data_IF_537998107020
#
_entry.id   IF_537998107020
#
_cell.length_a   1.000
_cell.length_b   1.000
_cell.length_c   1.000
_cell.angle_alpha   90.00
_cell.angle_beta   90.00
_cell.angle_gamma   90.00
#
_symmetry.space_group_name_H-M   'P 1'
#
loop_
_entity.id
_entity.type
_entity.pdbx_description
1 polymer ?
#
# COMPACT_ATOMS: atom_id res chain seq x y z
N UNK A 1 -19.15 -34.08 8.60
CA UNK A 1 -19.10 -33.00 9.51
C UNK A 1 -19.64 -33.26 11.03
N UNK A 2 -18.69 -33.58 11.75
CA UNK A 2 -19.37 -34.04 13.16
C UNK A 2 -20.62 -33.35 13.59
N UNK A 3 -21.30 -33.53 14.47
CA UNK A 3 -22.63 -33.16 14.86
C UNK A 3 -22.40 -32.07 16.29
N UNK A 4 -21.23 -32.21 17.01
CA UNK A 4 -20.69 -31.44 17.61
C UNK A 4 -20.42 -29.81 17.36
N UNK A 5 -20.12 -30.22 15.74
CA UNK A 5 -19.34 -28.83 15.20
C UNK A 5 -20.56 -28.27 14.75
N UNK A 6 -21.66 -28.58 14.58
CA UNK A 6 -23.08 -28.23 14.03
C UNK A 6 -23.10 -27.31 14.69
N UNK A 7 -23.67 -28.04 16.15
CA UNK A 7 -24.10 -26.89 17.23
C UNK A 7 -23.43 -26.16 17.52
N UNK A 8 -22.08 -25.91 17.61
CA UNK A 8 -21.46 -25.02 18.19
C UNK A 8 -21.45 -23.45 16.85
N UNK A 9 -21.79 -23.91 15.66
CA UNK A 9 -22.05 -22.79 15.09
C UNK A 9 -23.39 -22.58 14.60
N UNK A 10 -24.14 -23.18 15.05
CA UNK A 10 -25.69 -22.78 14.95
C UNK A 10 -25.61 -21.67 16.66
N UNK A 11 -25.01 -21.97 17.95
CA UNK A 11 -25.19 -20.65 18.60
C UNK A 11 -24.25 -19.83 18.63
N UNK A 12 -23.12 -19.71 18.15
CA UNK A 12 -22.42 -18.67 17.40
C UNK A 12 -23.09 -17.95 16.07
N UNK A 13 -24.27 -18.32 15.64
CA UNK A 13 -25.21 -17.93 14.78
C UNK A 13 -24.83 -17.46 13.03
N UNK A 14 -24.00 -18.38 13.05
CA UNK A 14 -22.85 -18.62 11.50
C UNK A 14 -23.68 -19.81 11.00
N UNK A 15 -24.95 -19.76 10.90
CA UNK A 15 -26.16 -20.50 9.85
C UNK A 15 -26.75 -19.74 8.93
N UNK A 16 -27.12 -20.20 7.53
CA UNK A 16 -26.35 -21.10 7.11
C UNK A 16 -24.85 -20.96 6.68
N UNK A 17 -24.30 -21.96 6.75
CA UNK A 17 -23.12 -22.13 6.00
C UNK A 17 -22.65 -22.12 4.50
N UNK A 18 -22.55 -20.95 4.18
CA UNK A 18 -22.48 -21.42 2.56
C UNK A 18 -21.18 -22.39 2.36
N UNK A 19 -21.48 -22.91 1.44
CA UNK A 19 -20.84 -23.84 0.54
C UNK A 19 -20.57 -23.66 -0.74
N UNK A 20 -19.16 -23.67 -1.42
CA UNK A 20 -19.12 -23.15 -2.51
C UNK A 20 -19.45 -24.95 -3.36
N UNK A 21 -19.82 -24.04 -4.79
CA UNK A 21 -20.77 -25.67 -5.15
C UNK A 21 -19.82 -25.93 -6.53
N UNK A 22 -19.43 -27.21 -6.35
CA UNK A 22 -18.07 -27.85 -6.87
C UNK A 22 -18.56 -28.05 -8.72
N UNK A 23 -17.22 -27.41 -9.42
CA UNK A 23 -17.14 -27.22 -10.68
C UNK A 23 -17.22 -28.61 -11.28
N UNK A 24 -18.18 -28.86 -11.73
CA UNK A 24 -17.96 -30.37 -13.19
C UNK A 24 -17.58 -29.49 -14.29
N UNK A 25 -16.12 -30.27 -14.52
CA UNK A 25 -15.58 -30.13 -16.01
C UNK A 25 -15.78 -31.14 -16.93
N UNK A 26 -15.33 -30.84 -18.28
CA UNK A 26 -15.09 -31.83 -19.54
C UNK A 26 -15.84 -31.70 -20.49
N UNK A 27 -15.62 -31.41 -21.86
CA UNK A 27 -14.07 -31.58 -22.40
C UNK A 27 -14.06 -30.26 -23.87
N UNK A 28 -13.17 -29.42 -24.20
CA UNK A 28 -12.85 -30.46 -25.64
C UNK A 28 -12.74 -30.53 -26.80
N UNK A 29 -11.81 -29.92 -27.47
CA UNK A 29 -12.16 -29.78 -28.92
C UNK A 29 -11.58 -28.54 -29.69
N UNK A 30 -10.35 -28.24 -30.13
CA UNK A 30 -9.55 -28.59 -31.30
C UNK A 30 -10.32 -28.27 -32.31
N UNK A 31 -9.39 -27.12 -32.83
CA UNK A 31 -8.63 -27.19 -34.42
C UNK A 31 -7.69 -25.88 -34.54
N UNK A 32 -6.88 -26.18 -35.21
CA UNK A 32 -5.74 -25.17 -35.65
C UNK A 32 -6.04 -24.59 -37.55
N UNK A 33 -6.28 -23.43 -37.63
CA UNK A 33 -5.30 -22.87 -39.20
C UNK A 33 -5.17 -21.77 -39.50
N UNK A 34 -4.09 -21.75 -40.41
CA UNK A 34 -3.03 -20.56 -40.00
C UNK A 34 -3.14 -19.91 -41.91
N UNK A 35 -3.50 -18.75 -41.62
CA UNK A 35 -3.58 -17.71 -42.92
C UNK A 35 -2.71 -16.32 -42.61
N UNK A 36 -1.99 -16.36 -43.48
CA UNK A 36 -1.06 -15.11 -43.89
C UNK A 36 -1.42 -13.69 -44.59
N UNK A 37 -1.60 -12.83 -44.28
CA UNK A 37 -1.13 -11.81 -44.99
C UNK A 37 -1.84 -11.06 -46.09
N UNK A 38 -2.33 -9.37 -45.98
CA UNK A 38 -0.80 -8.66 -46.22
C UNK A 38 -1.13 -7.47 -46.04
N UNK A 39 -0.09 -6.64 -45.85
CA UNK A 39 0.50 -5.49 -45.18
C UNK A 39 0.53 -4.20 -46.15
N UNK A 40 -0.09 -3.28 -45.19
CA UNK A 40 0.64 -1.37 -45.97
C UNK A 40 -0.20 -0.21 -44.91
N UNK A 41 -0.50 0.80 -44.89
CA UNK A 41 1.38 1.21 -44.40
C UNK A 41 1.18 2.04 -43.39
N UNK A 42 2.24 2.30 -42.29
CA UNK A 42 2.65 3.54 -41.30
C UNK A 42 2.27 4.49 -42.01
N UNK A 43 1.39 5.35 -41.14
CA UNK A 43 1.16 6.82 -41.22
C UNK A 43 2.13 7.32 -39.77
N UNK A 44 3.75 7.88 -39.85
CA UNK A 44 3.97 8.52 -38.55
C UNK A 44 2.92 9.66 -37.88
N UNK A 45 2.86 9.39 -35.96
CA UNK A 45 2.51 10.45 -35.09
C UNK A 45 2.81 12.14 -35.51
N UNK A 46 2.52 12.96 -35.18
CA UNK A 46 2.75 14.09 -35.13
C UNK A 46 3.90 14.74 -34.20
N UNK A 47 4.77 14.73 -34.11
CA UNK A 47 6.10 15.80 -33.19
C UNK A 47 5.82 16.31 -32.20
N UNK A 48 5.77 15.88 -31.13
CA UNK A 48 4.85 15.98 -29.97
C UNK A 48 6.80 16.50 -28.99
N UNK A 49 6.36 17.84 -28.98
CA UNK A 49 7.25 19.19 -28.21
C UNK A 49 7.56 18.60 -27.15
N UNK A 50 8.94 18.44 -27.09
CA UNK A 50 9.69 18.01 -25.77
C UNK A 50 9.28 18.94 -24.49
N UNK A 51 8.47 18.22 -23.62
CA UNK A 51 9.01 18.99 -22.04
C UNK A 51 9.97 18.82 -21.77
N UNK A 52 11.05 19.91 -21.49
CA UNK A 52 12.16 19.32 -20.07
C UNK A 52 11.72 18.15 -19.10
N UNK A 53 12.51 17.63 -19.42
CA UNK A 53 12.49 16.03 -18.50
C UNK A 53 12.95 16.57 -17.19
N UNK A 54 12.52 17.18 -15.92
CA UNK A 54 12.32 17.28 -15.03
C UNK A 54 12.29 15.60 -14.11
N UNK A 55 13.67 15.66 -13.70
CA UNK A 55 13.99 14.03 -13.04
C UNK A 55 13.15 14.00 -11.61
N UNK A 56 12.10 13.13 -11.50
CA UNK A 56 11.23 12.68 -10.42
C UNK A 56 12.17 13.43 -8.97
N UNK A 57 13.41 12.85 -8.84
CA UNK A 57 14.45 13.36 -7.66
C UNK A 57 14.35 15.48 -7.33
N UNK A 58 14.00 15.73 -8.72
CA UNK A 58 13.75 17.63 -8.37
C UNK A 58 12.84 18.27 -8.47
N UNK A 59 11.85 17.16 -8.66
CA UNK A 59 10.24 17.51 -8.50
C UNK A 59 9.60 18.25 -7.32
N UNK A 60 8.75 19.75 -7.69
CA UNK A 60 8.28 19.79 -6.42
C UNK A 60 7.61 19.16 -6.01
N UNK A 61 6.13 19.59 -5.14
CA UNK A 61 4.97 19.16 -4.61
C UNK A 61 4.04 18.70 -5.58
N UNK A 62 3.85 19.80 -6.37
CA UNK A 62 2.74 20.48 -7.51
C UNK A 62 3.11 19.16 -9.04
N UNK A 63 4.27 19.27 -8.91
CA UNK A 63 5.25 18.33 -10.36
C UNK A 63 4.82 17.46 -10.14
N UNK A 64 5.16 16.73 -8.41
CA UNK A 64 5.33 15.55 -8.38
C UNK A 64 3.86 14.74 -8.21
N UNK A 65 2.94 15.12 -7.61
CA UNK A 65 1.60 15.16 -7.68
C UNK A 65 1.13 15.17 -9.20
N UNK A 66 0.91 15.92 -9.89
CA UNK A 66 0.37 16.11 -11.39
C UNK A 66 1.09 14.65 -12.17
N UNK A 67 2.38 14.63 -11.41
CA UNK A 67 3.45 13.30 -12.29
C UNK A 67 2.52 12.22 -12.13
N UNK A 68 2.36 11.66 -10.61
CA UNK A 68 1.97 10.50 -10.00
C UNK A 68 0.09 10.66 -10.98
N UNK A 69 -0.61 11.58 -11.01
CA UNK A 69 -1.57 11.32 -11.01
C UNK A 69 -2.10 10.60 -12.63
N UNK A 70 -0.68 11.07 -13.11
CA UNK A 70 -0.82 11.21 -14.62
C UNK A 70 0.12 9.55 -14.87
N UNK A 71 0.75 8.69 -13.88
CA UNK A 71 1.94 8.06 -14.39
C UNK A 71 1.03 7.06 -14.83
N UNK A 72 1.81 5.91 -15.63
CA UNK A 72 1.65 4.86 -16.52
C UNK A 72 2.61 3.95 -16.69
N UNK A 73 3.66 3.96 -15.48
CA UNK A 73 5.30 3.37 -15.63
C UNK A 73 4.75 1.73 -15.37
N UNK A 74 3.96 1.47 -14.81
CA UNK A 74 4.04 0.26 -14.16
C UNK A 74 2.38 -0.52 -14.59
N UNK A 75 2.30 -1.79 -14.64
CA UNK A 75 1.36 -2.64 -14.88
C UNK A 75 -0.08 -2.21 -14.31
N UNK A 76 0.11 -1.96 -13.08
CA UNK A 76 -1.04 -1.39 -11.70
C UNK A 76 -1.48 -0.20 -12.53
N UNK A 77 -1.37 0.39 -13.24
CA UNK A 77 -2.36 1.63 -14.16
C UNK A 77 -3.26 1.06 -14.94
N UNK A 78 -3.77 -0.24 -15.42
CA UNK A 78 -4.57 -1.23 -16.10
C UNK A 78 -5.22 -1.12 -15.84
N UNK A 79 -5.83 -1.31 -14.34
CA UNK A 79 -6.64 -2.09 -13.35
C UNK A 79 -6.67 -0.85 -12.51
N UNK A 80 -6.16 0.24 -11.87
CA UNK A 80 -6.55 0.94 -10.92
C UNK A 80 -7.39 2.00 -11.32
N UNK A 81 -8.68 2.47 -10.90
CA UNK A 81 -9.56 3.63 -11.68
C UNK A 81 -8.89 4.84 -11.13
N UNK A 82 -7.88 4.95 -10.33
CA UNK A 82 -7.09 6.33 -10.08
C UNK A 82 -5.95 6.05 -9.12
N UNK A 83 -4.93 6.86 -9.17
CA UNK A 83 -3.83 6.84 -7.99
C UNK A 83 -4.08 7.67 -6.88
N UNK A 84 -3.88 7.07 -5.91
CA UNK A 84 -3.42 7.63 -4.37
C UNK A 84 -2.58 7.82 -3.90
N UNK A 85 -2.04 9.25 -4.28
CA UNK A 85 -0.85 9.86 -3.89
C UNK A 85 -0.87 9.74 -2.50
N UNK A 86 -0.88 10.08 -1.60
CA UNK A 86 -0.99 10.62 -0.15
C UNK A 86 -1.99 11.78 0.22
N UNK A 87 -2.13 11.94 1.88
CA UNK A 87 -2.69 12.58 2.45
C UNK A 87 -2.05 13.02 3.89
N UNK A 88 -2.57 14.13 3.93
CA UNK A 88 -1.77 14.58 5.28
C UNK A 88 -0.70 16.11 5.34
N UNK A 89 -0.32 16.35 6.10
CA UNK A 89 0.44 17.46 6.88
C UNK A 89 1.59 17.38 6.16
N UNK A 90 1.92 18.63 5.06
CA UNK A 90 3.08 18.03 3.84
C UNK A 90 4.75 18.51 4.66
N UNK A 91 4.60 18.83 5.84
CA UNK A 91 5.88 19.26 6.74
C UNK A 91 5.65 18.34 8.02
N UNK A 92 4.71 16.94 7.99
CA UNK A 92 4.41 16.14 9.22
C UNK A 92 6.31 15.75 9.57
N UNK A 93 6.12 16.12 10.63
CA UNK A 93 7.10 14.97 11.35
C UNK A 93 7.26 13.49 11.39
N UNK A 94 5.43 13.25 11.57
CA UNK A 94 5.49 11.31 11.15
C UNK A 94 4.99 11.04 10.23
N UNK A 95 5.61 10.32 9.07
CA UNK A 95 5.30 9.76 8.17
C UNK A 95 4.89 8.24 7.86
N UNK A 96 3.39 7.74 8.27
CA UNK A 96 3.03 6.34 7.78
C UNK A 96 3.05 5.81 6.65
N UNK A 97 3.53 4.74 6.23
CA UNK A 97 3.93 4.12 4.78
C UNK A 97 2.85 2.92 5.15
N UNK A 98 2.08 2.77 4.32
CA UNK A 98 1.33 1.13 3.96
C UNK A 98 1.96 0.44 2.21
N UNK A 99 1.18 -0.50 2.61
CA UNK A 99 1.74 -1.76 1.07
C UNK A 99 0.65 -0.75 -0.15
N UNK A 100 0.13 -0.70 -0.43
CA UNK A 100 -0.91 -0.02 -1.61
C UNK A 100 -2.04 0.15 -1.39
N UNK A 101 -3.14 0.93 -2.20
CA UNK A 101 -4.01 1.11 -1.96
C UNK A 101 -5.14 -0.14 -1.91
N UNK A 102 -6.10 0.11 -1.30
CA UNK A 102 -7.26 -0.87 -1.40
C UNK A 102 -8.51 -0.59 -2.42
N UNK A 103 -9.80 -1.57 -2.30
CA UNK A 103 -10.52 -1.00 -2.83
C UNK A 103 -11.02 0.36 -3.33
N UNK A 104 -12.00 0.63 -1.86
CA UNK A 104 -12.03 2.08 -1.58
C UNK A 104 -11.38 3.41 -1.63
N UNK A 105 -10.40 2.82 -1.44
CA UNK A 105 -8.81 4.04 -1.82
C UNK A 105 -9.01 4.11 -3.04
N UNK A 106 -8.93 3.28 -4.03
CA UNK A 106 -8.76 3.52 -5.38
C UNK A 106 -9.93 4.25 -5.76
N UNK A 107 -11.15 3.73 -4.99
CA UNK A 107 -12.57 5.08 -5.78
C UNK A 107 -12.42 6.03 -5.11
N UNK A 108 -11.70 6.49 -3.79
CA UNK A 108 -12.01 8.01 -3.81
C UNK A 108 -10.51 8.51 -3.56
N UNK A 109 -9.65 7.92 -4.08
CA UNK A 109 -8.08 8.81 -4.19
C UNK A 109 -7.17 8.73 -2.92
N UNK A 110 -7.83 8.52 -1.74
CA UNK A 110 -7.52 8.42 -0.75
C UNK A 110 -6.61 7.49 0.14
N UNK A 111 -5.62 7.21 1.01
CA UNK A 111 -5.28 6.10 1.31
C UNK A 111 -5.64 5.96 2.74
N UNK A 112 -6.18 4.75 2.81
CA UNK A 112 -6.87 4.32 4.29
C UNK A 112 -7.82 5.03 4.68
N UNK A 113 -9.11 4.92 4.19
CA UNK A 113 -9.82 5.40 4.08
C UNK A 113 -11.16 3.94 4.23
N UNK A 114 -10.65 2.61 4.33
CA UNK A 114 -11.36 1.41 4.47
C UNK A 114 -11.74 1.28 6.30
N UNK A 115 -11.89 0.37 6.74
CA UNK A 115 -11.57 -0.64 7.88
C UNK A 115 -10.43 -0.68 8.34
N UNK A 116 -9.54 -0.61 7.53
CA UNK A 116 -7.82 -0.95 7.81
C UNK A 116 -7.61 0.73 8.79
N UNK A 117 -8.11 1.75 7.50
CA UNK A 117 -7.66 3.10 7.96
C UNK A 117 -8.67 4.24 9.30
N UNK A 118 -9.90 3.25 9.46
CA UNK A 118 -10.45 3.34 11.00
C UNK A 118 -9.61 2.77 12.11
N UNK A 119 -9.14 1.54 11.85
CA UNK A 119 -8.51 1.35 13.19
C UNK A 119 -6.97 2.05 12.74
N UNK A 120 -6.42 2.63 11.83
CA UNK A 120 -5.40 3.01 11.63
C UNK A 120 -5.86 4.54 12.60
N UNK A 121 -6.76 4.96 12.18
CA UNK A 121 -6.78 6.86 12.91
C UNK A 121 -7.27 5.99 14.40
N UNK A 122 -7.80 5.36 14.88
CA UNK A 122 -7.69 5.44 16.20
C UNK A 122 -6.24 4.74 16.99
N UNK A 123 -5.54 4.36 16.41
CA UNK A 123 -4.05 3.78 16.57
C UNK A 123 -3.19 5.36 16.84
N UNK A 124 -3.21 6.25 16.15
CA UNK A 124 -2.83 7.55 15.74
C UNK A 124 -3.42 8.28 16.97
N UNK A 125 -4.88 8.37 16.86
CA UNK A 125 -5.44 8.86 18.63
C UNK A 125 -5.21 8.54 19.77
N UNK A 126 -4.74 7.13 19.72
CA UNK A 126 -3.90 6.18 21.29
C UNK A 126 -2.67 7.02 21.38
N UNK A 127 -2.07 7.23 20.25
CA UNK A 127 -0.61 8.31 20.88
C UNK A 127 -1.06 9.82 20.03
N UNK A 128 -1.99 10.29 20.85
CA UNK A 128 -2.31 12.00 21.01
C UNK A 128 -2.04 12.53 19.53
N UNK A 129 -2.12 11.37 18.69
CA UNK A 129 -1.84 11.94 17.14
C UNK A 129 -3.12 11.99 16.62
N UNK A 130 -3.51 13.14 15.17
CA UNK A 130 -4.83 13.12 14.31
C UNK A 130 -3.95 13.39 12.97
N UNK A 131 -4.71 12.65 12.38
CA UNK A 131 -4.52 12.81 10.07
C UNK A 131 -4.62 13.83 9.88
N UNK A 132 -3.62 14.84 9.11
CA UNK A 132 -3.41 15.50 8.71
C UNK A 132 -3.04 16.79 9.95
N UNK A 133 -3.01 16.17 10.97
CA UNK A 133 -2.01 17.54 12.13
C UNK A 133 -0.88 16.71 12.24
N UNK A 134 0.43 17.01 11.87
CA UNK A 134 1.42 16.67 11.93
C UNK A 134 2.33 15.08 11.38
N UNK A 135 1.08 14.67 10.45
CA UNK A 135 1.08 13.16 10.09
C UNK A 135 0.39 13.10 8.90
N UNK A 136 1.51 12.83 7.72
CA UNK A 136 1.09 12.36 6.21
C UNK A 136 1.52 10.89 6.27
N UNK A 137 0.52 10.15 5.75
CA UNK A 137 -0.09 8.51 5.23
C UNK A 137 0.25 8.24 3.73
N UNK A 138 1.09 7.37 3.17
CA UNK A 138 0.62 7.12 1.98
C UNK A 138 1.48 5.77 1.89
N UNK A 139 1.59 4.96 0.61
CA UNK A 139 1.67 3.75 0.68
C UNK A 139 3.14 3.26 -0.34
N UNK A 140 3.62 2.22 -0.53
CA UNK A 140 4.61 2.02 -1.21
C UNK A 140 4.13 2.04 -2.84
N UNK A 141 2.86 1.26 -3.49
CA UNK A 141 2.69 1.66 -4.40
C UNK A 141 1.28 2.96 -4.39
N UNK A 142 1.34 3.56 -5.39
CA UNK A 142 0.12 4.54 -5.52
C UNK A 142 -1.14 3.82 -6.50
N UNK A 143 -1.07 2.84 -6.87
CA UNK A 143 -1.98 1.86 -7.94
C UNK A 143 -2.17 1.01 -7.23
N UNK A 144 -3.57 0.58 -7.07
CA UNK A 144 -4.56 -0.29 -6.71
C UNK A 144 -4.46 -1.82 -7.22
N UNK A 145 -3.14 -3.20 -6.80
CA UNK A 145 -3.21 -4.06 -6.95
C UNK A 145 -3.97 -4.54 -7.25
N UNK A 146 -4.18 -5.71 -8.45
CA UNK A 146 -5.48 -6.51 -8.99
C UNK A 146 -5.92 -7.56 -7.93
N UNK A 147 -7.85 -7.36 -7.66
CA UNK A 147 -7.69 -8.39 -6.21
C UNK A 147 -7.42 -8.15 -5.05
N UNK A 148 -6.41 -6.79 -4.65
CA UNK A 148 -5.66 -6.30 -3.60
C UNK A 148 -4.65 -7.50 -3.01
N UNK A 149 -4.01 -7.82 -4.27
CA UNK A 149 -2.47 -9.11 -4.18
C UNK A 149 -1.81 -8.03 -3.25
N UNK A 150 -0.61 -8.50 -2.71
CA UNK A 150 0.72 -7.86 -2.53
C UNK A 150 1.45 -7.11 -3.66
N UNK A 151 1.76 -5.98 -4.30
CA UNK A 151 2.32 -5.39 -5.26
C UNK A 151 4.17 -6.52 -5.41
N UNK A 152 3.93 -6.81 -6.58
CA UNK A 152 4.94 -7.52 -7.02
C UNK A 152 6.01 -6.41 -6.51
N UNK A 153 7.83 -7.00 -6.48
CA UNK A 153 9.33 -5.92 -6.36
C UNK A 153 9.28 -5.06 -7.75
N UNK A 154 9.11 -5.40 -8.63
CA UNK A 154 8.88 -4.82 -9.83
C UNK A 154 8.29 -3.52 -10.01
N UNK A 155 6.67 -3.76 -9.32
CA UNK A 155 6.10 -2.66 -9.20
C UNK A 155 6.09 -1.66 -7.99
N UNK A 156 6.44 -1.92 -7.40
CA UNK A 156 7.25 -1.24 -6.14
C UNK A 156 8.43 -0.62 -6.55
N UNK A 157 9.36 -0.92 -7.09
CA UNK A 157 10.49 -0.51 -7.85
C UNK A 157 10.22 0.47 -8.82
N UNK A 158 9.20 0.43 -9.86
CA UNK A 158 8.70 1.36 -10.53
C UNK A 158 8.14 2.26 -9.76
N UNK A 159 7.42 2.24 -8.30
CA UNK A 159 6.90 3.68 -7.80
C UNK A 159 7.62 3.88 -6.80
N UNK A 160 8.51 3.78 -6.13
CA UNK A 160 9.90 4.06 -5.35
C UNK A 160 10.60 5.14 -5.54
N UNK A 161 10.62 5.95 -6.63
CA UNK A 161 11.04 7.18 -7.00
C UNK A 161 9.88 8.13 -6.72
N UNK A 162 9.13 8.22 -6.65
CA UNK A 162 7.88 8.97 -6.04
C UNK A 162 7.81 8.97 -4.67
N UNK A 163 7.88 7.82 -3.80
CA UNK A 163 7.57 7.26 -2.67
C UNK A 163 9.20 8.29 -1.68
N UNK A 164 10.21 8.26 -2.62
CA UNK A 164 11.33 8.56 -2.47
C UNK A 164 11.51 10.53 -2.07
N UNK A 165 10.98 11.00 -3.35
CA UNK A 165 10.51 12.05 -3.34
C UNK A 165 9.88 12.68 -2.62
N UNK A 166 8.67 12.22 -2.41
CA UNK A 166 7.46 12.52 -1.08
C UNK A 166 8.49 12.49 -0.12
N UNK A 167 9.32 11.82 0.79
CA UNK A 167 9.92 11.75 1.74
C UNK A 167 10.80 12.76 1.83
N UNK A 168 12.06 13.23 0.93
CA UNK A 168 12.33 14.03 0.52
C UNK A 168 12.12 15.48 0.71
N UNK A 169 10.69 15.73 0.15
CA UNK A 169 9.82 16.69 0.39
C UNK A 169 9.29 17.44 1.74
N UNK A 170 9.24 16.00 2.53
CA UNK A 170 8.42 16.26 3.91
C UNK A 170 9.47 16.14 4.95
N UNK A 171 10.61 15.33 4.67
CA UNK A 171 11.45 15.33 5.59
C UNK A 171 11.02 15.17 7.60
N UNK A 172 10.61 14.14 7.47
CA UNK A 172 9.72 13.81 8.42
C UNK A 172 11.15 13.40 9.51
N UNK A 173 10.86 13.33 10.72
CA UNK A 173 11.71 13.02 12.21
C UNK A 173 11.53 11.31 11.83
N UNK A 174 10.15 10.87 11.54
CA UNK A 174 9.75 9.30 11.68
C UNK A 174 9.11 8.71 10.64
N UNK A 175 9.74 7.55 10.45
CA UNK A 175 8.70 6.87 9.47
C UNK A 175 8.18 5.80 10.26
N UNK A 176 6.84 5.42 10.13
CA UNK A 176 6.49 4.25 10.33
C UNK A 176 5.99 3.17 9.00
N UNK A 177 6.44 2.64 9.50
CA UNK A 177 5.88 0.84 8.07
C UNK A 177 5.36 0.53 8.71
N UNK A 178 3.97 0.06 7.86
CA UNK A 178 3.22 -0.61 8.19
C UNK A 178 2.48 -2.03 7.42
N UNK A 179 3.43 -3.17 8.07
CA UNK A 179 3.13 -4.15 7.76
C UNK A 179 4.40 -4.92 7.35
N UNK A 180 4.21 -5.70 6.13
CA UNK A 180 5.44 -6.52 5.90
C UNK A 180 6.62 -6.05 4.40
N UNK A 181 5.27 -5.39 3.66
CA UNK A 181 5.49 -5.38 2.23
C UNK A 181 6.70 -3.93 2.31
N UNK A 182 5.52 -2.74 3.42
CA UNK A 182 6.09 -1.68 3.67
C UNK A 182 7.59 -1.50 4.44
N UNK A 183 7.82 -2.33 5.32
CA UNK A 183 9.12 -2.58 6.03
C UNK A 183 10.01 -2.85 4.71
N UNK A 184 9.67 -4.09 4.20
CA UNK A 184 10.92 -4.77 3.58
C UNK A 184 11.29 -4.09 1.91
N UNK A 185 10.27 -2.90 1.96
CA UNK A 185 10.45 -2.23 0.82
C UNK A 185 11.42 -0.90 1.32
N UNK A 186 11.14 -0.35 2.48
CA UNK A 186 11.81 0.51 3.11
C UNK A 186 12.76 -0.02 3.04
N UNK A 187 13.57 -0.83 4.40
CA UNK A 187 14.74 -1.79 4.44
C UNK A 187 15.38 -2.26 3.34
N UNK A 188 15.03 -2.94 2.73
CA UNK A 188 15.40 -3.57 1.16
C UNK A 188 15.61 -5.32 2.31
N UNK A 189 14.79 -5.10 2.47
CA UNK A 189 15.10 -6.54 3.13
C UNK A 189 14.01 -7.53 2.93
N UNK A 190 14.58 -8.82 3.04
CA UNK A 190 13.39 -9.97 3.08
C UNK A 190 12.88 -10.75 4.78
N UNK A 191 13.80 -10.08 5.76
CA UNK A 191 13.26 -10.62 6.99
C UNK A 191 11.85 -10.47 7.40
N UNK A 192 11.29 -11.83 8.23
CA UNK A 192 10.40 -11.45 8.78
C UNK A 192 9.55 -10.39 9.48
N UNK A 193 8.23 -9.95 9.33
CA UNK A 193 7.87 -8.49 10.13
C UNK A 193 8.13 -8.96 11.84
N UNK A 194 8.09 -10.29 12.34
CA UNK A 194 8.36 -10.43 13.71
C UNK A 194 10.07 -9.69 13.98
N UNK A 195 10.88 -10.42 13.18
CA UNK A 195 12.22 -10.08 13.63
C UNK A 195 12.55 -8.44 13.38
N UNK A 196 11.98 -7.60 12.45
CA UNK A 196 11.61 -6.59 12.04
C UNK A 196 11.27 -5.42 12.93
N UNK A 197 10.19 -5.63 14.08
CA UNK A 197 9.38 -4.88 14.98
C UNK A 197 10.49 -4.62 16.18
N UNK A 198 9.75 -4.12 16.81
CA UNK A 198 10.75 -3.81 18.60
C UNK A 198 12.02 -3.04 17.94
N UNK A 199 12.27 -2.19 16.96
CA UNK A 199 13.49 -2.02 17.04
C UNK A 199 13.52 -0.95 15.98
N UNK A 200 14.28 0.13 15.96
CA UNK A 200 14.45 1.30 15.44
C UNK A 200 15.43 1.18 14.38
N UNK A 201 15.14 1.42 12.73
CA UNK A 201 16.07 1.17 11.47
C UNK A 201 16.18 2.44 11.30
N UNK A 202 17.20 2.41 10.08
CA UNK A 202 17.52 4.06 9.49
C UNK A 202 17.08 3.62 8.18
N UNK A 203 16.42 4.98 7.42
CA UNK A 203 16.03 5.23 6.47
C UNK A 203 17.14 6.07 5.73
N UNK A 204 18.02 6.23 5.09
CA UNK A 204 18.79 7.23 4.15
C UNK A 204 18.63 8.09 5.51
N UNK A 205 19.32 8.10 6.99
CA UNK A 205 19.51 8.67 7.94
C UNK A 205 17.94 9.41 8.48
N UNK A 206 16.90 8.28 8.25
CA UNK A 206 15.70 8.98 9.19
C UNK A 206 15.00 7.84 9.76
N UNK A 207 14.98 7.89 10.92
CA UNK A 207 14.49 6.84 11.92
C UNK A 207 13.28 6.44 11.48
N UNK A 208 13.21 4.95 11.29
CA UNK A 208 12.14 4.09 10.71
C UNK A 208 11.69 2.92 11.90
N UNK A 209 10.17 2.35 12.31
CA UNK A 209 9.55 2.07 13.01
C UNK A 209 8.56 1.37 12.24
N UNK A 210 9.17 0.16 12.05
CA UNK A 210 7.89 -1.24 11.88
C UNK A 210 6.68 -1.64 12.70
N UNK A 211 5.90 -1.78 12.29
CA UNK A 211 4.74 -2.50 12.54
C UNK A 211 3.80 -3.24 12.15
N UNK A 212 2.64 -3.60 12.85
CA UNK A 212 1.63 -4.59 11.79
C UNK A 212 0.55 -3.79 11.10
N UNK A 213 0.25 -4.14 10.17
CA UNK A 213 -0.57 -3.44 8.69
C UNK A 213 -2.06 -3.35 9.55
N UNK A 214 -3.06 -2.39 9.76
CA UNK A 214 -3.74 -2.20 10.41
C UNK A 214 -4.95 -3.43 9.59
N UNK A 215 -4.89 -3.92 8.07
CA UNK A 215 -5.61 -4.68 7.92
C UNK A 215 -5.12 -6.13 8.82
N UNK A 216 -4.21 -6.40 8.59
CA UNK A 216 -3.99 -7.45 9.57
C UNK A 216 -4.33 -7.66 10.75
N UNK A 217 -3.96 -6.37 11.28
CA UNK A 217 -4.60 -6.41 13.10
C UNK A 217 -6.36 -6.98 13.41
N UNK A 218 -6.89 -6.63 12.20
CA UNK A 218 -8.42 -6.52 12.05
C UNK A 218 -9.12 -8.06 11.94
N UNK A 219 -7.77 -8.84 11.35
CA UNK A 219 -8.35 -10.37 11.91
C UNK A 219 -7.48 -11.26 12.55
N UNK A 220 -6.33 -10.98 13.31
CA UNK A 220 -5.29 -11.19 14.49
C UNK A 220 -5.91 -9.99 15.58
N UNK A 221 -6.69 -10.23 16.26
CA UNK A 221 -7.14 -9.48 17.18
C UNK A 221 -5.83 -9.66 18.60
N UNK A 222 -5.38 -10.53 18.71
CA UNK A 222 -4.02 -10.50 19.98
C UNK A 222 -3.13 -9.94 19.82
N UNK A 223 -2.81 -9.89 18.36
CA UNK A 223 -1.27 -9.35 17.66
C UNK A 223 -1.71 -7.78 18.09
N UNK A 224 -2.50 -6.85 18.25
CA UNK A 224 -2.86 -5.56 18.67
C UNK A 224 -1.95 -4.85 19.81
N UNK A 225 -1.89 -5.73 21.24
CA UNK A 225 -0.53 -5.72 21.57
C UNK A 225 0.59 -5.52 21.44
N UNK A 226 0.75 -6.26 20.40
CA UNK A 226 2.32 -5.72 19.98
C UNK A 226 2.57 -5.00 19.28
N UNK A 227 1.55 -4.48 18.24
CA UNK A 227 1.36 -2.86 17.42
C UNK A 227 1.39 -1.95 18.37
N UNK A 228 0.77 -2.38 19.79
CA UNK A 228 0.21 -0.71 20.71
C UNK A 228 1.68 -0.65 21.23
N UNK A 229 2.81 -1.87 21.49
CA UNK A 229 3.73 -1.48 22.26
C UNK A 229 4.78 -1.14 21.08
N UNK A 230 4.58 -0.88 19.78
CA UNK A 230 5.86 -0.29 18.92
C UNK A 230 4.89 1.15 18.66
N UNK A 231 3.99 1.39 18.69
CA UNK A 231 3.66 3.17 18.38
C UNK A 231 3.89 3.60 19.87
N UNK A 232 3.82 2.79 21.39
CA UNK A 232 4.45 3.09 22.60
C UNK A 232 6.06 3.84 22.00
N UNK A 233 6.90 3.15 22.02
CA UNK A 233 7.98 3.49 21.45
C UNK A 233 8.24 4.42 20.27
N UNK A 234 7.36 4.62 19.23
CA UNK A 234 7.71 5.44 18.02
C UNK A 234 7.35 6.74 19.00
N UNK A 235 6.02 7.14 19.93
CA UNK A 235 6.14 7.87 20.63
C UNK A 235 7.31 8.23 21.90
N UNK A 236 7.83 7.50 22.69
CA UNK A 236 9.04 7.80 23.40
C UNK A 236 10.36 8.37 22.66
N UNK A 237 10.42 7.50 21.30
CA UNK A 237 11.11 7.91 20.31
C UNK A 237 11.12 9.46 20.12
N UNK A 238 9.97 9.48 19.94
CA UNK A 238 9.91 11.32 18.99
C UNK A 238 9.76 12.20 20.65
N UNK A 239 9.02 12.24 21.23
CA UNK A 239 9.41 12.63 23.30
C UNK A 239 10.95 13.32 23.31
N UNK A 240 11.73 12.38 22.84
CA UNK A 240 13.09 12.31 23.21
C UNK A 240 13.96 12.87 22.14
N UNK A 241 13.59 13.42 20.88
CA UNK A 241 13.94 14.22 19.58
C UNK A 241 13.31 15.64 19.59
N UNK A 242 12.33 15.93 20.90
CA UNK A 242 11.74 17.12 21.50
C UNK A 242 12.56 18.24 22.25
#
# INVERSE_FOLDING_TARGET
MSERRRTILKELGLTPLWRLKAKTGTGAGADAETETQPTQPETNPPEHTARPTVEIADMDWEQLTSTVANCNACRLRQTCTQTVFGVGDKNADWLYIGEGPGAREDALGEPFVGQAGKLLDNMLAAIQLRRGENVYITNIVKCRPPNNRNPSEDEAKQCAPYLARQIALIKPKLIVALGKVAAQNLLNSSDSIASLRGKIHDYHGTPLIVTYHPAYLLRALPEKAKAWKDLCMARTFMESQS
#
